data_IF_833208103663
#
_entry.id   IF_833208103663
#
_cell.length_a   1.000
_cell.length_b   1.000
_cell.length_c   1.000
_cell.angle_alpha   90.00
_cell.angle_beta   90.00
_cell.angle_gamma   90.00
#
_symmetry.space_group_name_H-M   'P 1'
#
loop_
_entity.id
_entity.type
_entity.pdbx_description
1 polymer ?
#
# COMPACT_ATOMS: atom_id res chain seq x y z
N UNK A 1 26.37 -10.81 -30.14
CA UNK A 1 25.42 -10.24 -29.24
C UNK A 1 26.24 -10.57 -28.18
N UNK A 2 26.20 -9.32 -27.01
CA UNK A 2 26.95 -9.61 -25.59
C UNK A 2 26.10 -10.16 -25.19
N UNK A 3 26.53 -11.56 -24.91
CA UNK A 3 25.68 -12.85 -24.03
C UNK A 3 25.68 -12.43 -22.52
N UNK A 4 27.17 -11.65 -22.01
CA UNK A 4 27.44 -11.38 -20.99
C UNK A 4 26.69 -10.55 -20.10
N UNK A 5 26.41 -9.37 -20.77
CA UNK A 5 25.55 -8.58 -20.46
C UNK A 5 24.16 -8.92 -20.25
N UNK A 6 23.67 -9.63 -21.12
CA UNK A 6 22.12 -10.58 -21.08
C UNK A 6 22.21 -11.12 -19.63
N UNK A 7 23.33 -11.93 -19.83
CA UNK A 7 23.30 -12.85 -18.85
C UNK A 7 23.29 -12.43 -17.01
N UNK A 8 24.07 -11.33 -17.19
CA UNK A 8 24.05 -10.58 -15.34
C UNK A 8 22.51 -10.17 -15.41
N UNK A 9 21.78 -9.11 -16.26
CA UNK A 9 20.82 -8.70 -16.12
C UNK A 9 19.88 -9.72 -15.58
N UNK A 10 19.98 -10.88 -16.63
CA UNK A 10 18.94 -12.02 -15.55
C UNK A 10 19.46 -12.27 -14.69
N UNK A 11 20.43 -12.57 -14.10
CA UNK A 11 20.62 -12.94 -12.85
C UNK A 11 20.79 -12.11 -11.47
N UNK A 12 20.88 -10.75 -12.24
CA UNK A 12 20.26 -9.56 -10.92
C UNK A 12 18.86 -9.62 -10.84
N UNK A 13 17.95 -9.49 -11.64
CA UNK A 13 16.75 -10.06 -11.98
C UNK A 13 16.00 -11.12 -10.92
N UNK A 14 16.75 -12.13 -11.11
CA UNK A 14 16.35 -13.32 -10.48
C UNK A 14 16.95 -12.83 -9.08
N UNK A 15 17.99 -12.69 -8.70
CA UNK A 15 18.44 -12.73 -7.02
C UNK A 15 17.00 -11.38 -6.63
N UNK A 16 17.31 -10.66 -7.13
CA UNK A 16 16.00 -9.50 -6.67
C UNK A 16 14.86 -10.10 -6.10
N UNK A 17 14.32 -11.04 -7.57
CA UNK A 17 12.71 -12.24 -6.95
C UNK A 17 13.13 -12.99 -5.96
N UNK A 18 14.02 -13.84 -5.84
CA UNK A 18 14.60 -14.04 -4.84
C UNK A 18 15.07 -13.84 -3.42
N UNK A 19 15.53 -12.68 -3.39
CA UNK A 19 14.81 -12.20 -2.05
C UNK A 19 13.98 -11.74 -1.61
N UNK A 20 13.10 -11.12 -2.86
CA UNK A 20 11.91 -10.79 -2.30
C UNK A 20 10.66 -11.92 -2.35
N UNK A 21 10.74 -12.88 -2.38
CA UNK A 21 10.45 -13.95 -2.23
C UNK A 21 10.67 -14.44 -0.62
N UNK A 22 11.74 -14.48 -0.14
CA UNK A 22 12.80 -14.70 1.42
C UNK A 22 11.49 -13.80 2.03
N UNK A 23 11.85 -12.45 1.49
CA UNK A 23 10.93 -11.31 2.24
C UNK A 23 9.59 -11.35 2.79
N UNK A 24 9.16 -11.88 1.66
CA UNK A 24 7.36 -12.23 1.45
C UNK A 24 7.23 -13.62 2.19
N UNK A 25 7.74 -14.42 2.40
CA UNK A 25 7.69 -15.84 3.39
C UNK A 25 8.20 -15.31 4.60
N UNK A 26 8.99 -14.67 5.06
CA UNK A 26 9.04 -13.97 6.82
C UNK A 26 8.41 -13.47 6.56
N UNK A 27 7.88 -12.24 6.33
CA UNK A 27 7.00 -11.46 6.29
C UNK A 27 5.85 -11.21 6.24
N UNK A 28 4.75 -11.63 5.23
CA UNK A 28 4.03 -12.29 4.87
C UNK A 28 3.08 -10.54 3.97
N UNK A 29 4.49 -10.23 3.27
CA UNK A 29 3.80 -8.86 2.59
C UNK A 29 5.03 -8.66 1.41
N UNK A 30 4.89 -8.35 0.42
CA UNK A 30 6.03 -7.30 -0.57
C UNK A 30 6.48 -6.34 -0.02
N UNK A 31 6.27 -5.50 0.82
CA UNK A 31 6.55 -4.35 0.93
C UNK A 31 7.78 -4.02 1.77
N UNK A 32 8.99 -4.35 1.50
CA UNK A 32 10.13 -3.72 2.37
C UNK A 32 10.61 -2.13 1.95
N UNK A 33 10.81 -2.11 3.58
CA UNK A 33 11.22 -0.65 3.42
C UNK A 33 12.32 -0.25 2.34
N UNK A 34 12.32 1.24 1.98
CA UNK A 34 13.38 1.44 0.53
C UNK A 34 14.75 1.25 1.02
N UNK A 35 15.30 0.98 2.53
CA UNK A 35 16.71 1.02 2.57
C UNK A 35 16.87 -0.49 2.96
N UNK A 36 16.06 -1.64 2.95
CA UNK A 36 15.89 -2.65 3.02
C UNK A 36 16.89 -3.64 2.81
N UNK A 37 18.02 -4.44 3.37
CA UNK A 37 18.52 -5.08 2.42
C UNK A 37 18.41 -6.69 3.02
N UNK A 38 18.45 -7.15 2.01
CA UNK A 38 18.16 -8.74 2.40
C UNK A 38 19.29 -9.49 2.08
N UNK A 39 19.75 -10.05 3.63
CA UNK A 39 20.95 -10.25 3.04
C UNK A 39 22.01 -9.52 2.77
N UNK A 40 23.03 -9.96 1.42
CA UNK A 40 23.49 -8.66 1.18
C UNK A 40 23.24 -7.87 0.02
N UNK A 41 22.09 -7.95 -0.37
CA UNK A 41 20.96 -7.58 -1.54
C UNK A 41 20.36 -6.71 -0.92
N UNK A 42 20.45 -5.24 -1.78
CA UNK A 42 19.68 -4.17 -1.61
C UNK A 42 18.54 -4.26 -2.22
N UNK A 43 17.63 -4.75 -1.54
CA UNK A 43 16.08 -5.32 -1.75
C UNK A 43 15.10 -4.22 -1.94
N UNK A 44 14.53 -3.35 -0.89
CA UNK A 44 14.21 -2.14 -0.91
C UNK A 44 14.61 -1.05 -2.39
N UNK A 45 15.68 -1.53 -2.95
CA UNK A 45 15.50 -0.40 -4.15
C UNK A 45 15.81 -1.14 -5.55
N UNK A 46 15.79 -2.37 -5.08
CA UNK A 46 15.04 -3.18 -6.54
C UNK A 46 13.99 -3.61 -6.50
N UNK A 47 12.94 -3.35 -5.32
CA UNK A 47 11.54 -2.99 -5.68
C UNK A 47 11.25 -1.60 -6.13
N UNK A 48 11.70 -0.71 -5.63
CA UNK A 48 11.55 0.86 -6.28
C UNK A 48 11.62 1.01 -7.87
N UNK A 49 12.91 -0.09 -8.11
CA UNK A 49 13.04 -0.05 -9.55
C UNK A 49 11.55 -1.26 -10.59
N UNK A 50 11.20 -1.90 -9.93
CA UNK A 50 10.13 -2.72 -10.71
C UNK A 50 8.97 -1.83 -10.46
N UNK A 51 9.18 -1.31 -9.50
CA UNK A 51 7.30 0.22 -9.51
C UNK A 51 7.91 1.28 -10.35
N UNK A 52 9.39 1.05 -10.66
CA UNK A 52 9.30 2.74 -11.49
C UNK A 52 9.21 2.46 -12.70
N UNK A 53 9.59 1.22 -13.19
CA UNK A 53 9.06 0.65 -14.38
C UNK A 53 8.56 -0.45 -14.66
N UNK A 54 6.91 -0.36 -14.41
CA UNK A 54 6.16 -0.69 -14.25
C UNK A 54 5.63 -1.24 -15.85
N UNK A 55 5.58 -0.28 -16.35
CA UNK A 55 5.00 -0.16 -17.99
C UNK A 55 6.32 -0.92 -18.81
N UNK A 56 7.38 -1.35 -18.38
CA UNK A 56 8.24 -1.69 -19.26
C UNK A 56 8.97 -3.30 -18.39
N UNK A 57 8.15 -3.95 -17.89
CA UNK A 57 8.40 -5.16 -17.10
C UNK A 57 7.63 -5.99 -17.97
N UNK A 58 8.81 -7.03 -18.30
CA UNK A 58 8.28 -8.22 -19.16
C UNK A 58 7.04 -9.01 -18.84
N UNK A 59 6.08 -9.38 -19.46
CA UNK A 59 4.96 -10.14 -19.02
C UNK A 59 5.19 -11.16 -18.23
N UNK A 60 6.11 -11.94 -18.03
CA UNK A 60 6.83 -13.39 -17.56
C UNK A 60 7.10 -12.78 -16.05
N UNK A 61 8.22 -11.65 -15.67
CA UNK A 61 8.07 -11.28 -14.56
C UNK A 61 7.16 -10.59 -13.71
N UNK A 62 6.24 -9.89 -14.69
CA UNK A 62 5.35 -8.64 -14.07
C UNK A 62 4.24 -10.37 -13.39
N UNK A 63 3.92 -11.51 -14.36
CA UNK A 63 3.33 -12.73 -13.89
C UNK A 63 3.37 -13.09 -12.02
N UNK A 64 5.27 -13.59 -11.96
CA UNK A 64 5.62 -13.87 -11.22
C UNK A 64 5.46 -12.71 -10.37
N UNK A 65 5.99 -11.41 -10.30
CA UNK A 65 5.47 -10.76 -9.28
C UNK A 65 4.27 -10.77 -8.78
N UNK A 66 3.44 -10.41 -9.94
CA UNK A 66 1.79 -10.71 -8.98
C UNK A 66 1.56 -11.50 -8.86
N UNK A 67 1.94 -12.98 -8.51
CA UNK A 67 1.57 -14.32 -8.39
C UNK A 67 2.08 -13.98 -6.90
N UNK A 68 2.72 -13.57 -6.23
CA UNK A 68 3.61 -13.60 -4.94
C UNK A 68 2.34 -11.77 -4.16
N UNK A 69 1.77 -11.31 -5.07
CA UNK A 69 1.08 -10.17 -4.35
C UNK A 69 1.86 -8.80 -4.40
N UNK A 70 2.96 -8.45 -5.56
CA UNK A 70 3.73 -7.69 -5.32
C UNK A 70 2.38 -6.86 -5.65
N UNK A 71 2.99 -5.10 -5.09
CA UNK A 71 2.38 -4.14 -5.16
C UNK A 71 2.90 -2.98 -6.10
N UNK A 72 2.59 -2.89 -7.18
CA UNK A 72 2.67 -1.98 -8.20
C UNK A 72 2.36 -1.18 -7.82
N UNK A 73 1.53 -0.03 -7.08
CA UNK A 73 0.72 1.26 -6.99
C UNK A 73 0.63 0.98 -5.54
N UNK A 74 1.89 1.93 -4.64
CA UNK A 74 1.46 1.56 -3.66
C UNK A 74 1.01 2.83 -2.80
N UNK A 75 0.59 3.84 -3.75
CA UNK A 75 -0.57 4.76 -2.97
C UNK A 75 -1.79 4.35 -3.18
N UNK A 76 -2.35 3.77 -4.15
CA UNK A 76 -3.35 3.12 -3.76
C UNK A 76 -3.22 1.86 -3.01
N UNK A 77 -2.39 0.84 -2.60
CA UNK A 77 -2.13 -0.08 -1.73
C UNK A 77 -2.56 0.36 -0.20
N UNK A 78 -1.89 1.72 0.17
CA UNK A 78 -1.93 2.82 1.62
C UNK A 78 -3.76 2.95 1.19
N UNK A 79 -4.03 3.20 0.47
CA UNK A 79 -5.51 3.86 0.60
C UNK A 79 -6.50 2.54 0.58
N UNK A 80 -6.34 1.69 0.13
CA UNK A 80 -6.96 0.34 0.59
C UNK A 80 -6.77 -0.14 1.95
N UNK A 81 -5.46 -0.09 2.24
CA UNK A 81 -5.18 -0.43 3.61
C UNK A 81 -5.56 0.42 4.58
N UNK A 82 -5.75 1.43 4.95
CA UNK A 82 -6.52 2.43 5.25
C UNK A 82 -8.17 2.47 5.08
N UNK A 83 -8.69 2.61 4.46
CA UNK A 83 -10.12 2.26 4.06
C UNK A 83 -10.24 0.79 4.84
N UNK A 84 -9.74 -0.60 4.83
CA UNK A 84 -9.66 -1.53 5.29
C UNK A 84 -9.73 -1.39 7.05
N UNK A 85 -8.87 -0.37 7.54
CA UNK A 85 -8.42 -0.34 8.85
C UNK A 85 -10.22 0.80 9.25
N UNK A 86 -10.93 1.58 8.94
CA UNK A 86 -11.75 2.65 8.87
C UNK A 86 -13.31 1.15 9.02
N UNK A 87 -13.14 0.16 7.81
CA UNK A 87 -14.38 -0.50 8.45
C UNK A 87 -14.35 -1.31 9.89
N UNK A 88 -12.89 -1.94 9.86
CA UNK A 88 -12.62 -2.64 11.54
C UNK A 88 -13.10 -1.61 12.31
N UNK A 89 -12.59 -0.28 12.33
CA UNK A 89 -13.32 1.14 13.47
C UNK A 89 -14.70 0.94 13.50
N UNK A 90 -15.21 0.83 12.17
CA UNK A 90 -16.76 1.03 12.34
C UNK A 90 -17.49 0.14 12.81
N UNK A 91 -16.83 -1.60 12.41
CA UNK A 91 -17.77 -2.55 12.67
C UNK A 91 -18.02 -2.45 14.28
N UNK A 92 -16.58 -2.00 15.02
CA UNK A 92 -16.25 -2.11 16.56
C UNK A 92 -17.40 -0.88 16.93
N UNK A 93 -16.92 0.23 16.38
CA UNK A 93 -17.64 1.74 17.18
C UNK A 93 -19.33 1.89 16.76
N UNK A 94 -19.56 1.73 15.75
CA UNK A 94 -21.18 1.69 15.10
C UNK A 94 -21.17 2.75 14.05
N UNK A 95 -19.71 3.53 14.16
CA UNK A 95 -19.63 4.82 13.17
C UNK A 95 -18.49 4.97 12.48
N UNK A 96 -18.08 6.01 11.78
CA UNK A 96 -17.14 6.17 11.00
C UNK A 96 -16.06 7.87 11.80
N UNK A 97 -16.58 8.50 12.86
CA UNK A 97 -16.45 9.37 13.54
C UNK A 97 -15.08 8.91 14.56
N UNK A 98 -13.88 8.89 13.47
CA UNK A 98 -12.51 8.89 13.89
C UNK A 98 -11.70 10.38 14.65
N UNK A 99 -11.49 10.03 15.91
CA UNK A 99 -10.61 11.07 16.65
C UNK A 99 -9.25 11.38 15.51
N UNK A 100 -8.92 12.49 15.47
CA UNK A 100 -8.05 13.10 14.71
C UNK A 100 -6.27 12.42 15.18
N UNK A 101 -6.19 11.78 16.35
CA UNK A 101 -5.12 11.42 16.81
C UNK A 101 -5.13 9.83 17.28
N UNK A 102 -6.23 9.32 16.57
CA UNK A 102 -6.60 7.58 17.12
C UNK A 102 -5.68 6.77 16.18
N UNK A 103 -5.41 5.68 17.16
CA UNK A 103 -4.40 4.73 15.84
C UNK A 103 -5.04 3.28 16.25
N UNK A 104 -5.74 2.88 14.92
CA UNK A 104 -6.47 1.66 15.30
C UNK A 104 -4.80 0.80 14.55
N UNK A 105 -4.67 -0.05 16.19
CA UNK A 105 -4.05 -0.96 16.04
C UNK A 105 -2.49 0.16 15.65
N UNK A 106 -1.74 -0.26 14.83
CA UNK A 106 -0.34 0.06 14.16
C UNK A 106 -0.53 1.10 13.51
N UNK A 107 -1.86 1.36 12.68
CA UNK A 107 -2.71 2.16 11.75
C UNK A 107 -2.93 3.68 12.09
N UNK A 108 -2.02 4.42 11.46
CA UNK A 108 -2.71 5.71 12.04
C UNK A 108 -4.14 6.59 11.65
N UNK A 109 -5.22 5.79 12.09
CA UNK A 109 -6.29 5.75 11.36
C UNK A 109 -6.63 7.35 10.90
N UNK A 110 -6.92 7.88 12.30
CA UNK A 110 -7.29 9.30 12.57
C UNK A 110 -6.49 10.05 11.73
N UNK A 111 -5.39 10.43 11.17
CA UNK A 111 -4.67 10.83 10.04
C UNK A 111 -5.35 9.95 8.81
N UNK A 112 -5.28 8.81 8.73
CA UNK A 112 -5.68 8.71 6.85
C UNK A 112 -7.01 9.44 7.06
N UNK A 113 -7.95 9.68 7.47
CA UNK A 113 -9.59 10.39 7.58
C UNK A 113 -9.17 11.47 7.58
N UNK A 114 -8.50 12.23 8.10
CA UNK A 114 -8.12 13.80 7.95
C UNK A 114 -7.45 13.80 6.22
N UNK A 115 -6.59 13.10 5.94
CA UNK A 115 -6.05 13.17 4.71
C UNK A 115 -6.97 13.25 3.39
N UNK A 116 -8.18 12.09 3.61
CA UNK A 116 -8.92 12.17 2.95
C UNK A 116 -10.06 13.10 2.87
N UNK A 117 -10.69 13.66 3.92
CA UNK A 117 -11.24 15.52 3.93
C UNK A 117 -10.16 16.33 3.01
N UNK A 118 -9.08 16.21 3.05
CA UNK A 118 -8.55 17.50 2.86
C UNK A 118 -8.21 17.27 1.15
N UNK A 119 -8.30 15.97 0.79
CA UNK A 119 -7.91 15.35 -0.66
C UNK A 119 -9.61 15.38 -1.44
N UNK A 120 -10.43 15.47 -0.75
CA UNK A 120 -12.15 15.47 -1.12
C UNK A 120 -11.76 15.56 -3.09
N UNK A 121 -11.85 17.11 -3.31
CA UNK A 121 -12.10 17.61 -4.41
C UNK A 121 -10.86 17.01 -5.24
N UNK A 122 -9.79 16.00 -5.25
CA UNK A 122 -9.09 15.35 -5.76
C UNK A 122 -9.29 14.04 -6.02
N UNK A 123 -10.17 13.32 -5.05
CA UNK A 123 -10.66 12.07 -5.17
C UNK A 123 -11.82 11.49 -5.65
N UNK A 124 -11.17 10.35 -6.81
CA UNK A 124 -11.95 9.74 -7.48
C UNK A 124 -13.26 9.35 -7.22
N UNK A 125 -14.51 9.28 -7.98
CA UNK A 125 -15.61 9.16 -7.75
C UNK A 125 -16.23 7.86 -6.96
N UNK A 126 -15.26 7.00 -7.69
CA UNK A 126 -15.05 5.24 -7.12
C UNK A 126 -14.72 5.75 -5.59
N UNK A 127 -13.84 6.12 -4.99
CA UNK A 127 -13.34 6.65 -3.50
C UNK A 127 -14.03 7.04 -2.81
N UNK A 128 -14.97 8.15 -3.71
CA UNK A 128 -16.05 8.84 -2.84
C UNK A 128 -17.17 7.85 -2.82
N UNK A 129 -17.57 7.37 -3.72
CA UNK A 129 -19.02 5.94 -3.03
C UNK A 129 -18.76 5.31 -2.38
N UNK A 130 -17.38 4.45 -2.45
CA UNK A 130 -16.69 3.67 -1.36
C UNK A 130 -16.96 4.05 0.25
N UNK A 131 -16.71 5.25 0.39
CA UNK A 131 -16.86 6.13 1.38
C UNK A 131 -18.21 6.45 2.10
N UNK A 132 -18.88 6.91 1.45
CA UNK A 132 -19.96 7.59 1.79
C UNK A 132 -20.87 6.40 1.81
N UNK A 133 -20.77 5.53 0.97
CA UNK A 133 -21.86 4.02 1.26
C UNK A 133 -21.50 3.58 2.64
N UNK A 134 -20.23 4.10 3.56
CA UNK A 134 -20.20 3.05 4.81
C UNK A 134 -20.24 4.80 5.86
N UNK A 135 -21.00 5.55 5.48
CA UNK A 135 -21.59 6.91 6.05
C UNK A 135 -19.57 7.76 6.48
N UNK A 136 -19.07 8.09 5.64
CA UNK A 136 -17.95 8.86 6.08
C UNK A 136 -18.23 9.96 6.48
N UNK A 137 -17.56 10.71 7.38
CA UNK A 137 -17.88 12.14 7.76
C UNK A 137 -16.74 12.83 6.77
N UNK A 138 -17.51 13.54 6.12
CA UNK A 138 -16.18 14.46 5.03
C UNK A 138 -16.06 15.80 6.58
N UNK A 139 -16.84 16.10 6.57
CA UNK A 139 -16.93 17.79 7.79
C UNK A 139 -16.84 17.40 8.91
N UNK A 140 -15.94 17.78 9.68
CA UNK A 140 -15.22 17.71 10.75
C UNK A 140 -16.48 18.54 12.34
N UNK A 141 -17.08 19.15 11.77
CA UNK A 141 -18.21 19.56 12.07
C UNK A 141 -19.55 18.63 12.28
N UNK A 142 -19.87 18.18 11.26
CA UNK A 142 -20.74 17.43 11.35
C UNK A 142 -20.51 16.02 12.68
N UNK A 143 -20.01 16.06 12.99
CA UNK A 143 -19.96 14.89 14.28
C UNK A 143 -21.23 15.41 14.76
N UNK A 144 -21.28 14.22 15.41
CA UNK A 144 -22.83 13.62 16.31
C UNK A 144 -22.56 14.68 17.44
N UNK A 145 -23.15 15.42 18.56
CA UNK A 145 -22.60 16.38 19.43
C UNK A 145 -22.31 15.06 20.34
N UNK A 146 -21.54 15.66 21.05
CA UNK A 146 -21.33 14.82 22.13
C UNK A 146 -22.09 14.42 23.01
N UNK A 147 -22.19 13.55 23.88
CA UNK A 147 -23.44 13.02 25.05
C UNK A 147 -22.36 14.19 25.89
N UNK A 148 -23.77 15.16 26.78
CA UNK A 148 -23.38 15.98 27.55
C UNK A 148 -23.22 15.35 28.56
#
# INVERSE_FOLDING_TARGET
>A
MPTGWYKANIDRWEKGFTALSRFHAREGHCHPPRRHVEGKFKLGQWVSVQRYRVYHVPAERRRRLDAIGFVWDFKDYRWEQGFAVLLKFKRRKGHCRVPIFHNEGNHRLGWWVSTQRRNRREMSAERKARLNKIGFVWNAEMRAPTPH
#
